data_IF_243904324488
#
_entry.id   IF_243904324488
#
_cell.length_a   1.000
_cell.length_b   1.000
_cell.length_c   1.000
_cell.angle_alpha   90.00
_cell.angle_beta   90.00
_cell.angle_gamma   90.00
#
_symmetry.space_group_name_H-M   'P 1'
#
loop_
_entity.id
_entity.type
_entity.pdbx_description
1 polymer ?
#
# COMPACT_ATOMS: atom_id res chain seq x y z
N UNK A 1 45.32 15.90 -11.49
CA UNK A 1 45.68 16.09 -13.18
C UNK A 1 44.22 15.91 -13.57
N UNK A 2 43.54 15.59 -13.12
CA UNK A 2 42.13 15.15 -13.79
C UNK A 2 40.91 16.55 -13.43
N UNK A 3 41.22 16.96 -12.48
CA UNK A 3 40.29 18.62 -12.05
C UNK A 3 40.56 19.28 -12.73
N UNK A 4 41.96 19.71 -13.11
CA UNK A 4 42.65 20.91 -13.73
C UNK A 4 41.81 20.91 -15.47
N UNK A 5 41.79 19.83 -16.17
CA UNK A 5 41.38 19.73 -17.27
C UNK A 5 39.62 19.89 -17.41
N UNK A 6 39.01 19.73 -16.05
CA UNK A 6 38.04 19.93 -16.59
C UNK A 6 37.36 21.66 -16.38
N UNK A 7 38.01 22.91 -15.44
CA UNK A 7 38.32 23.72 -15.53
C UNK A 7 38.41 24.59 -16.96
N UNK A 8 39.73 24.26 -17.64
CA UNK A 8 40.01 25.03 -18.78
C UNK A 8 39.03 24.91 -19.99
N UNK A 9 37.69 23.73 -20.03
CA UNK A 9 37.53 23.11 -20.88
C UNK A 9 36.08 24.30 -20.79
N UNK A 10 35.77 24.51 -19.53
CA UNK A 10 34.93 25.42 -18.71
C UNK A 10 34.86 26.84 -19.03
N UNK A 11 36.38 27.46 -19.12
CA UNK A 11 36.49 28.75 -19.72
C UNK A 11 36.71 29.11 -21.32
N UNK A 12 36.87 27.70 -21.95
CA UNK A 12 36.78 27.98 -23.64
C UNK A 12 35.96 28.05 -24.02
N UNK A 13 34.96 27.87 -23.48
CA UNK A 13 33.09 27.33 -24.20
C UNK A 13 32.27 28.98 -23.79
N UNK A 14 32.65 29.41 -22.87
CA UNK A 14 32.31 30.52 -22.48
C UNK A 14 32.63 31.79 -23.08
N UNK A 15 33.93 31.88 -24.01
CA UNK A 15 34.44 33.12 -24.94
C UNK A 15 33.95 33.24 -25.98
N UNK A 16 33.47 32.48 -26.62
CA UNK A 16 33.13 32.27 -28.08
C UNK A 16 31.44 32.88 -28.86
N UNK A 17 30.59 32.95 -28.10
CA UNK A 17 29.55 33.60 -28.22
C UNK A 17 29.17 35.27 -27.07
N UNK A 18 28.68 36.09 -27.60
CA UNK A 18 28.12 37.00 -27.15
C UNK A 18 26.74 37.37 -27.14
N UNK A 19 26.05 36.97 -26.17
CA UNK A 19 24.40 36.74 -26.17
C UNK A 19 23.89 36.51 -24.41
N UNK A 20 23.00 37.17 -24.37
CA UNK A 20 22.50 37.49 -22.96
C UNK A 20 22.56 36.38 -22.00
N UNK A 21 22.57 36.40 -20.55
CA UNK A 21 23.23 35.57 -19.48
C UNK A 21 22.34 34.81 -18.56
N UNK A 22 20.71 34.98 -19.53
CA UNK A 22 19.50 33.94 -19.00
C UNK A 22 19.58 32.76 -19.29
N UNK A 23 19.49 32.76 -20.77
CA UNK A 23 19.15 31.71 -21.77
C UNK A 23 20.16 30.88 -21.79
N UNK A 24 21.44 31.20 -21.46
CA UNK A 24 22.95 30.56 -21.96
C UNK A 24 23.20 29.35 -20.64
N UNK A 25 22.70 29.64 -20.07
CA UNK A 25 22.96 28.58 -18.20
C UNK A 25 21.74 27.07 -18.68
N UNK A 26 20.67 27.29 -19.22
CA UNK A 26 20.21 26.07 -20.03
C UNK A 26 20.56 25.34 -21.29
N UNK A 27 20.77 26.21 -22.18
CA UNK A 27 21.42 25.73 -23.33
C UNK A 27 22.55 25.00 -23.52
N UNK A 28 23.69 25.93 -23.16
CA UNK A 28 24.96 25.22 -22.45
C UNK A 28 25.42 23.79 -22.21
N UNK A 29 24.52 23.74 -21.10
CA UNK A 29 24.73 22.47 -20.33
C UNK A 29 23.67 21.37 -20.85
N UNK A 30 22.61 21.58 -21.66
CA UNK A 30 22.13 20.44 -21.96
C UNK A 30 23.03 20.09 -23.19
N UNK A 31 23.68 20.86 -24.40
CA UNK A 31 24.37 20.98 -25.76
C UNK A 31 25.71 20.10 -25.34
N UNK A 32 26.00 20.40 -23.86
CA UNK A 32 27.56 19.65 -23.80
C UNK A 32 27.34 17.99 -22.96
N UNK A 33 26.41 17.89 -22.47
CA UNK A 33 25.57 16.87 -22.34
C UNK A 33 25.19 15.95 -23.02
N UNK A 34 24.86 16.25 -24.06
CA UNK A 34 24.12 15.71 -25.27
C UNK A 34 25.40 15.38 -26.17
N UNK A 35 26.38 16.04 -26.49
CA UNK A 35 27.59 16.05 -27.40
C UNK A 35 28.37 14.61 -26.91
N UNK A 36 28.60 14.78 -25.37
CA UNK A 36 29.52 13.66 -24.49
C UNK A 36 28.72 12.01 -24.32
N UNK A 37 27.29 12.15 -24.52
CA UNK A 37 26.72 10.78 -24.45
C UNK A 37 26.32 10.10 -25.53
N UNK A 38 26.44 10.36 -26.65
CA UNK A 38 25.61 10.41 -27.65
C UNK A 38 24.45 9.11 -27.75
N UNK A 39 23.32 9.74 -26.94
CA UNK A 39 22.04 9.80 -26.29
C UNK A 39 21.00 10.47 -27.63
N UNK A 40 20.98 9.87 -28.46
CA UNK A 40 20.30 10.86 -29.08
C UNK A 40 18.80 11.32 -28.42
N UNK A 41 18.57 12.89 -28.55
CA UNK A 41 17.63 13.45 -27.97
C UNK A 41 16.17 12.81 -27.92
N UNK A 42 15.64 12.79 -29.26
CA UNK A 42 14.47 11.42 -29.60
C UNK A 42 14.41 10.47 -28.63
N UNK A 43 15.20 10.10 -28.15
CA UNK A 43 15.29 8.42 -27.72
C UNK A 43 15.27 8.74 -25.77
N UNK A 44 15.79 10.25 -25.40
CA UNK A 44 15.47 10.88 -24.31
C UNK A 44 14.12 10.75 -24.16
N UNK A 45 13.55 11.55 -24.83
CA UNK A 45 12.13 12.19 -24.83
C UNK A 45 11.19 11.40 -24.94
N UNK A 46 11.38 10.23 -25.68
CA UNK A 46 10.23 8.97 -26.13
C UNK A 46 10.54 7.94 -24.46
N UNK A 47 11.59 7.85 -23.95
CA UNK A 47 12.06 7.10 -22.57
C UNK A 47 11.22 7.81 -21.40
N UNK A 48 11.20 9.28 -21.58
CA UNK A 48 10.45 9.81 -20.51
C UNK A 48 8.94 9.56 -20.89
N UNK A 49 8.58 9.94 -21.82
CA UNK A 49 7.31 9.40 -22.33
C UNK A 49 6.69 8.31 -21.89
N UNK A 50 8.00 7.03 -21.68
CA UNK A 50 7.37 5.80 -21.22
C UNK A 50 7.30 5.53 -20.09
N UNK A 51 8.48 6.25 -19.64
CA UNK A 51 8.32 6.08 -17.52
C UNK A 51 6.71 6.89 -17.10
N UNK A 52 6.72 8.16 -17.55
CA UNK A 52 5.33 8.99 -17.40
C UNK A 52 4.58 7.86 -17.66
N UNK A 53 4.27 7.12 -18.60
CA UNK A 53 2.82 5.91 -18.91
C UNK A 53 3.07 5.14 -17.95
N UNK A 54 4.21 4.20 -17.39
CA UNK A 54 4.43 3.35 -16.45
C UNK A 54 4.32 3.35 -15.31
N UNK A 55 4.29 5.01 -15.02
CA UNK A 55 3.68 5.73 -13.36
C UNK A 55 2.51 5.58 -13.01
N UNK A 56 1.64 5.17 -14.11
CA UNK A 56 0.24 5.08 -14.34
C UNK A 56 -0.01 3.52 -14.06
N UNK A 57 0.77 2.54 -13.93
CA UNK A 57 0.55 0.99 -13.75
C UNK A 57 0.75 0.95 -12.35
N UNK A 58 -0.32 0.43 -11.87
CA UNK A 58 -0.27 0.51 -9.76
C UNK A 58 0.11 -1.39 -9.22
N UNK A 59 1.01 -1.80 -8.79
CA UNK A 59 1.35 -2.95 -8.56
C UNK A 59 0.02 -2.96 -7.26
N UNK A 60 -1.32 -3.87 -8.16
CA UNK A 60 -2.19 -4.05 -6.99
C UNK A 60 -1.71 -4.49 -5.16
N UNK A 61 -0.76 -5.70 -4.90
CA UNK A 61 -0.41 -6.12 -4.36
C UNK A 61 0.25 -4.63 -3.12
N UNK A 62 1.09 -3.72 -3.34
CA UNK A 62 1.77 -2.82 -3.18
C UNK A 62 1.13 -1.76 -3.23
N UNK A 63 0.16 -1.27 -3.62
CA UNK A 63 -0.61 -0.39 -4.00
C UNK A 63 -0.04 0.83 -4.41
N UNK A 64 0.97 1.06 -5.35
CA UNK A 64 1.63 2.20 -5.28
C UNK A 64 2.04 1.78 -7.23
N UNK A 65 2.67 3.07 -7.60
CA UNK A 65 3.23 2.58 -9.04
C UNK A 65 4.67 1.69 -9.28
N UNK A 66 4.56 0.94 -10.64
CA UNK A 66 5.63 0.22 -10.45
C UNK A 66 7.08 0.91 -10.39
N UNK A 67 7.03 2.30 -11.07
CA UNK A 67 8.32 3.29 -11.23
C UNK A 67 8.78 3.94 -9.73
N UNK A 68 7.90 4.54 -8.89
CA UNK A 68 7.92 4.57 -7.61
C UNK A 68 8.94 3.54 -6.93
N UNK A 69 8.16 2.57 -6.92
CA UNK A 69 8.35 0.97 -6.23
C UNK A 69 10.08 0.45 -6.70
N UNK A 70 10.71 1.66 -8.01
CA UNK A 70 11.93 0.78 -8.05
C UNK A 70 11.41 -0.50 -8.99
N UNK A 71 10.33 -0.80 -9.67
CA UNK A 71 10.30 -2.11 -10.10
C UNK A 71 11.00 -2.15 -11.71
N UNK A 72 10.73 -1.22 -12.11
CA UNK A 72 11.50 -0.84 -13.62
C UNK A 72 12.43 -0.67 -13.45
N UNK A 73 13.64 -1.48 -14.13
CA UNK A 73 14.80 -2.01 -14.37
C UNK A 73 15.34 -1.07 -15.07
N UNK A 74 14.74 -1.41 -16.54
CA UNK A 74 15.47 -1.15 -18.17
C UNK A 74 13.93 -0.20 -18.59
N UNK A 75 14.58 0.99 -19.84
CA UNK A 75 13.62 0.70 -20.93
C UNK A 75 14.79 1.17 -22.01
N UNK A 76 14.56 0.39 -22.66
CA UNK A 76 15.01 0.29 -24.47
C UNK A 76 14.31 0.53 -25.29
N UNK A 77 14.62 1.67 -25.76
CA UNK A 77 13.66 1.94 -27.54
C UNK A 77 14.68 1.89 -28.33
N UNK A 78 14.51 1.25 -29.52
CA UNK A 78 14.88 1.46 -30.63
C UNK A 78 14.17 2.06 -31.70
N UNK A 79 14.96 2.75 -32.56
CA UNK A 79 14.46 3.28 -33.84
C UNK A 79 13.35 3.16 -34.39
N UNK A 80 13.48 1.30 -34.70
CA UNK A 80 12.06 0.87 -35.47
C UNK A 80 11.00 0.76 -34.85
N UNK A 81 10.99 1.41 -32.92
CA UNK A 81 9.48 1.54 -32.61
C UNK A 81 9.52 0.25 -31.89
N UNK A 82 10.09 -0.83 -31.60
CA UNK A 82 10.27 -1.64 -30.68
C UNK A 82 11.03 -1.07 -29.14
N UNK A 83 9.96 -1.42 -28.10
CA UNK A 83 10.59 -1.11 -26.69
C UNK A 83 10.28 -2.13 -25.88
N UNK A 84 11.31 -2.36 -25.85
CA UNK A 84 11.83 -3.57 -24.91
C UNK A 84 11.93 -2.99 -22.66
N UNK A 85 11.51 -3.36 -21.95
CA UNK A 85 11.02 -2.96 -20.55
C UNK A 85 11.49 -4.23 -19.86
N UNK A 86 12.21 -3.83 -18.69
CA UNK A 86 12.76 -5.02 -17.88
C UNK A 86 12.05 -4.54 -16.24
N UNK A 87 11.10 -5.55 -16.00
CA UNK A 87 10.23 -5.10 -15.09
C UNK A 87 10.48 -6.22 -13.78
N UNK A 88 11.37 -5.97 -12.58
CA UNK A 88 11.40 -6.74 -11.68
C UNK A 88 10.44 -7.02 -10.38
N UNK A 89 9.92 -8.26 -10.09
CA UNK A 89 8.84 -8.86 -9.39
C UNK A 89 9.27 -9.16 -7.79
N UNK A 90 8.48 -8.90 -6.96
CA UNK A 90 8.87 -9.06 -5.72
C UNK A 90 9.26 -10.99 -5.30
N UNK A 91 8.22 -11.53 -6.49
CA UNK A 91 8.53 -13.04 -6.42
C UNK A 91 8.11 -13.57 -7.65
N UNK A 92 9.17 -14.99 -7.82
CA UNK A 92 9.05 -15.33 -9.62
C UNK A 92 7.24 -15.91 -9.67
N UNK A 93 6.99 -16.21 -9.14
CA UNK A 93 5.16 -17.06 -9.26
C UNK A 93 4.36 -15.74 -8.71
N UNK A 94 4.86 -14.24 -8.72
CA UNK A 94 3.58 -13.26 -8.80
C UNK A 94 2.33 -13.65 -9.06
N UNK A 95 1.20 -14.32 -8.72
CA UNK A 95 0.02 -13.82 -9.39
C UNK A 95 -0.83 -12.70 -10.32
N UNK A 96 -0.09 -11.29 -9.97
CA UNK A 96 -0.59 -10.55 -10.93
C UNK A 96 0.63 -9.88 -11.65
N UNK A 97 1.36 -10.57 -12.44
CA UNK A 97 1.87 -10.74 -13.37
C UNK A 97 1.41 -10.29 -14.74
N UNK A 98 0.22 -11.00 -14.88
CA UNK A 98 -0.60 -10.60 -15.73
C UNK A 98 -1.34 -9.52 -16.28
N UNK A 99 -1.63 -9.27 -14.70
CA UNK A 99 -2.38 -7.89 -14.88
C UNK A 99 -1.26 -6.86 -14.69
N UNK A 100 -0.12 -6.96 -14.30
CA UNK A 100 0.68 -5.63 -15.07
C UNK A 100 0.96 -5.47 -15.98
N UNK A 101 0.87 -6.85 -16.60
CA UNK A 101 1.50 -6.72 -18.16
C UNK A 101 0.23 -6.58 -19.20
N UNK A 102 -0.90 -6.67 -18.84
CA UNK A 102 -1.85 -5.94 -19.58
C UNK A 102 -1.93 -4.89 -19.73
N UNK A 103 -1.59 -4.02 -18.21
CA UNK A 103 -1.91 -2.41 -17.82
C UNK A 103 -0.59 -2.07 -18.68
N UNK A 104 0.55 -2.15 -18.74
CA UNK A 104 1.10 -2.14 -19.20
C UNK A 104 1.39 -1.60 -20.85
N UNK A 105 0.79 -3.13 -21.60
CA UNK A 105 0.81 -3.02 -22.85
C UNK A 105 -0.21 -1.83 -23.31
N UNK A 106 -1.93 -2.14 -22.37
CA UNK A 106 -2.49 -0.66 -22.63
C UNK A 106 -1.87 0.66 -22.81
N UNK A 107 -1.22 0.81 -21.58
CA UNK A 107 -0.66 2.33 -21.36
C UNK A 107 0.43 2.88 -22.90
N UNK A 108 1.21 1.59 -23.21
CA UNK A 108 2.11 1.74 -24.32
C UNK A 108 1.40 1.99 -25.35
N UNK A 109 0.21 1.66 -25.89
CA UNK A 109 -0.83 1.96 -27.44
C UNK A 109 -0.53 3.12 -27.34
N UNK A 110 -0.94 4.13 -26.43
CA UNK A 110 -1.25 5.30 -26.24
C UNK A 110 0.15 6.36 -26.66
N UNK A 111 1.29 5.78 -26.82
CA UNK A 111 2.37 6.06 -27.58
C UNK A 111 2.59 5.97 -29.22
N UNK A 112 2.30 6.61 -29.65
CA UNK A 112 2.49 6.61 -31.42
C UNK A 112 3.49 6.25 -31.74
N UNK A 113 4.77 6.05 -31.74
CA UNK A 113 5.94 5.78 -31.47
C UNK A 113 6.28 4.88 -31.84
N UNK A 114 5.63 3.59 -30.78
CA UNK A 114 5.79 2.20 -30.13
C UNK A 114 5.01 1.48 -31.23
N UNK A 115 5.59 0.94 -31.59
CA UNK A 115 5.15 -0.38 -33.00
C UNK A 115 4.77 -1.71 -32.39
N UNK A 116 5.96 -2.07 -31.24
CA UNK A 116 5.90 -3.36 -30.50
C UNK A 116 6.52 -3.03 -29.14
N UNK A 117 5.95 -3.83 -27.70
CA UNK A 117 6.35 -3.90 -26.71
C UNK A 117 6.68 -4.80 -26.15
N UNK A 118 7.96 -5.04 -25.85
CA UNK A 118 8.22 -6.71 -25.11
C UNK A 118 8.78 -6.75 -23.94
N UNK A 119 8.03 -7.46 -22.87
CA UNK A 119 8.38 -7.19 -21.32
C UNK A 119 9.10 -8.15 -21.14
N UNK A 120 10.57 -8.21 -19.98
CA UNK A 120 11.49 -9.09 -19.60
C UNK A 120 10.85 -8.80 -18.27
N UNK A 121 10.97 -10.38 -17.61
CA UNK A 121 10.83 -10.30 -16.12
C UNK A 121 11.88 -10.83 -15.44
N UNK A 122 12.08 -9.75 -13.97
CA UNK A 122 13.10 -10.48 -13.53
C UNK A 122 12.82 -11.04 -11.81
N UNK A 123 13.54 -10.91 -11.27
CA UNK A 123 13.17 -11.06 -9.37
C UNK A 123 14.10 -9.51 -9.21
N UNK A 124 13.23 -8.70 -7.88
CA UNK A 124 14.20 -7.84 -6.88
C UNK A 124 15.33 -8.89 -6.29
N UNK A 125 16.51 -8.45 -5.89
CA UNK A 125 17.27 -8.94 -4.96
C UNK A 125 16.51 -8.58 -3.78
N UNK A 126 17.42 -9.25 -2.52
CA UNK A 126 16.39 -8.93 -1.25
C UNK A 126 16.92 -7.87 -0.94
N UNK A 127 18.01 -7.31 -0.89
CA UNK A 127 18.04 -5.84 -0.59
C UNK A 127 17.32 -4.79 -1.31
N UNK A 128 16.77 -4.72 -2.68
CA UNK A 128 15.93 -4.24 -3.52
C UNK A 128 14.38 -4.30 -2.92
N UNK A 129 14.28 -5.82 -2.84
CA UNK A 129 12.69 -6.36 -2.29
C UNK A 129 12.78 -5.17 -0.91
N UNK A 130 13.38 -5.09 -0.13
CA UNK A 130 13.21 -4.35 1.25
C UNK A 130 13.35 -3.06 1.52
N UNK A 131 14.00 -2.76 -0.31
CA UNK A 131 14.11 -0.96 -0.66
C UNK A 131 12.62 -0.66 -1.36
N UNK A 132 11.73 -1.74 -2.13
CA UNK A 132 10.40 -1.53 -2.96
C UNK A 132 9.99 -1.29 -1.57
N UNK A 133 9.53 -1.93 -0.68
CA UNK A 133 8.77 -2.64 1.27
C UNK A 133 9.07 -1.35 1.75
N UNK A 134 10.28 -0.63 1.81
CA UNK A 134 9.91 0.93 2.40
C UNK A 134 9.38 1.84 1.61
N UNK A 135 9.50 2.00 0.31
CA UNK A 135 8.62 2.89 -0.85
C UNK A 135 7.57 2.45 -0.36
N UNK A 136 6.71 1.42 -0.78
CA UNK A 136 5.39 1.04 -0.38
C UNK A 136 4.69 1.33 0.65
N UNK A 137 5.52 1.30 1.84
CA UNK A 137 5.26 1.67 3.15
C UNK A 137 4.80 3.70 3.64
N UNK A 138 6.08 3.91 2.86
CA UNK A 138 6.60 5.51 3.00
C UNK A 138 5.10 5.93 2.10
N UNK A 139 4.62 5.92 0.92
CA UNK A 139 3.05 6.01 0.12
C UNK A 139 2.11 6.04 0.68
N UNK A 140 1.97 5.00 1.49
CA UNK A 140 0.83 4.36 1.85
C UNK A 140 0.67 5.65 3.00
N UNK A 141 1.57 6.05 4.06
CA UNK A 141 2.20 6.88 4.88
C UNK A 141 1.45 8.47 4.79
N UNK A 142 1.77 8.61 3.36
CA UNK A 142 1.64 10.05 3.20
C UNK A 142 0.28 9.77 2.72
N UNK A 143 -0.44 9.55 1.79
CA UNK A 143 -2.20 9.32 1.70
C UNK A 143 -2.97 9.55 2.68
N UNK A 144 -3.80 10.77 3.14
CA UNK A 144 -5.12 10.78 3.37
C UNK A 144 -6.07 9.79 3.30
N UNK A 145 -6.35 9.18 5.01
CA UNK A 145 -7.01 8.10 5.18
C UNK A 145 -8.56 9.41 5.67
N UNK A 146 -9.33 9.18 5.02
CA UNK A 146 -10.50 9.19 4.73
C UNK A 146 -11.11 8.34 5.19
N UNK A 147 -11.62 7.97 6.61
CA UNK A 147 -12.42 7.03 7.87
C UNK A 147 -13.87 7.40 7.35
N UNK A 148 -15.06 6.27 7.42
CA UNK A 148 -16.53 6.18 7.44
C UNK A 148 -17.01 6.25 8.97
N UNK A 149 -15.55 6.36 9.81
CA UNK A 149 -16.15 6.47 11.69
C UNK A 149 -16.26 7.42 11.84
N UNK A 150 -17.50 8.02 12.27
CA UNK A 150 -17.95 9.15 12.90
C UNK A 150 -16.67 9.57 13.83
N UNK A 151 -16.60 11.06 13.91
CA UNK A 151 -16.05 11.31 14.88
C UNK A 151 -16.13 11.62 16.47
N UNK A 152 -17.53 11.15 16.62
CA UNK A 152 -18.05 11.11 17.95
C UNK A 152 -18.15 9.26 18.01
N UNK A 153 -17.50 8.68 17.61
CA UNK A 153 -17.58 7.59 18.24
C UNK A 153 -15.94 7.39 18.63
N UNK A 154 -16.01 6.62 19.73
CA UNK A 154 -14.88 6.02 20.93
C UNK A 154 -14.40 5.22 20.38
N UNK A 155 -12.64 5.13 20.02
CA UNK A 155 -12.52 4.03 18.92
C UNK A 155 -11.20 3.37 20.25
N UNK A 156 -11.80 2.07 20.31
CA UNK A 156 -10.58 1.21 21.24
C UNK A 156 -9.69 -0.11 20.80
N UNK A 157 -8.46 -0.01 20.53
CA UNK A 157 -7.81 -0.78 20.29
C UNK A 157 -7.03 -1.52 21.07
N UNK A 158 -7.45 -2.85 20.64
CA UNK A 158 -7.29 -4.32 21.84
C UNK A 158 -5.74 -5.35 21.37
N UNK A 159 -4.97 -4.62 21.77
CA UNK A 159 -3.45 -4.94 21.12
C UNK A 159 -2.79 -6.21 22.37
N UNK A 160 -1.52 -6.92 21.56
CA UNK A 160 -1.27 -8.01 22.45
C UNK A 160 0.42 -8.56 21.76
N UNK A 161 0.92 -8.37 22.44
CA UNK A 161 2.64 -8.44 21.65
C UNK A 161 2.76 -10.22 21.58
N UNK A 162 2.01 -11.13 21.90
CA UNK A 162 2.00 -12.26 21.55
C UNK A 162 0.14 -13.08 21.61
N UNK A 163 0.50 -13.80 20.51
CA UNK A 163 -0.86 -14.79 20.07
C UNK A 163 -1.44 -15.29 21.85
N UNK A 164 -2.63 -15.57 21.66
CA UNK A 164 -3.17 -16.71 22.77
C UNK A 164 -3.02 -16.15 24.12
N UNK A 165 -2.99 -15.22 24.54
CA UNK A 165 -3.04 -14.18 25.53
C UNK A 165 -4.64 -13.93 25.87
N UNK A 166 -5.05 -14.05 25.07
CA UNK A 166 -7.02 -13.68 25.60
C UNK A 166 -7.37 -12.63 25.15
N UNK A 167 -6.59 -11.60 24.15
CA UNK A 167 -7.23 -10.28 23.29
C UNK A 167 -8.07 -10.89 22.68
N UNK A 168 -8.93 -11.68 21.86
CA UNK A 168 -10.00 -11.17 20.92
C UNK A 168 -11.08 -11.93 22.44
N UNK A 169 -10.45 -12.36 23.17
CA UNK A 169 -12.02 -12.73 24.20
C UNK A 169 -12.00 -11.78 25.53
N UNK A 170 -10.93 -10.81 25.33
CA UNK A 170 -11.22 -9.53 26.45
C UNK A 170 -11.61 -7.98 25.28
N UNK A 171 -11.88 -8.06 23.84
CA UNK A 171 -12.48 -7.47 22.91
C UNK A 171 -13.74 -8.24 22.42
N UNK A 172 -14.05 -8.80 22.83
CA UNK A 172 -15.28 -9.41 22.64
C UNK A 172 -16.34 -9.30 23.51
N UNK A 173 -15.58 -9.89 25.13
CA UNK A 173 -16.84 -9.28 26.13
C UNK A 173 -16.32 -7.64 26.13
N UNK A 174 -15.53 -6.55 26.16
CA UNK A 174 -15.81 -5.40 25.81
C UNK A 174 -17.04 -5.01 25.07
N UNK A 175 -16.95 -5.38 23.86
CA UNK A 175 -17.85 -5.17 22.95
C UNK A 175 -19.46 -5.58 23.41
N UNK A 176 -19.77 -6.68 23.60
CA UNK A 176 -21.09 -7.24 24.04
C UNK A 176 -21.27 -6.33 25.46
N UNK A 177 -20.73 -6.41 26.43
CA UNK A 177 -20.45 -5.40 27.76
C UNK A 177 -21.29 -4.39 27.21
N UNK A 178 -20.63 -3.52 26.19
CA UNK A 178 -21.15 -2.25 25.94
C UNK A 178 -22.65 -1.82 25.10
N UNK A 179 -23.02 -3.42 24.57
CA UNK A 179 -23.58 -3.46 23.76
C UNK A 179 -24.97 -3.78 25.01
N UNK A 180 -24.95 -4.63 25.58
CA UNK A 180 -25.45 -5.03 26.74
C UNK A 180 -26.19 -3.76 27.52
N UNK A 181 -25.49 -2.63 27.48
CA UNK A 181 -25.87 -1.21 28.21
C UNK A 181 -27.08 -0.45 27.13
N UNK A 182 -27.15 -1.06 25.57
CA UNK A 182 -27.86 -0.02 25.19
C UNK A 182 -27.05 0.43 24.13
N UNK A 183 -25.77 0.38 23.59
CA UNK A 183 -25.38 1.33 23.23
C UNK A 183 -24.93 0.62 21.87
N UNK A 184 -24.66 1.49 20.87
CA UNK A 184 -24.46 0.94 19.43
C UNK A 184 -22.57 0.68 19.21
N UNK A 185 -22.53 -0.36 18.62
CA UNK A 185 -21.04 -0.82 18.69
C UNK A 185 -19.96 -1.38 17.40
N UNK A 186 -19.69 -0.83 17.23
CA UNK A 186 -18.61 -1.38 15.81
C UNK A 186 -17.59 -2.37 16.71
N UNK A 187 -17.30 -3.90 15.79
CA UNK A 187 -16.52 -4.31 16.21
C UNK A 187 -15.89 -4.96 14.80
N UNK A 188 -14.21 -4.54 14.98
CA UNK A 188 -13.48 -5.03 13.75
C UNK A 188 -12.39 -5.88 13.98
N UNK A 189 -12.65 -7.10 13.93
CA UNK A 189 -11.47 -8.18 14.37
C UNK A 189 -10.35 -8.16 12.62
N UNK A 190 -9.35 -7.66 12.78
CA UNK A 190 -8.13 -7.42 11.67
C UNK A 190 -7.18 -8.21 12.22
N UNK A 191 -6.97 -9.32 12.70
CA UNK A 191 -6.43 -10.15 12.93
C UNK A 191 -6.89 -11.96 12.00
N UNK A 192 -6.46 -11.63 10.51
CA UNK A 192 -6.47 -12.31 9.74
C UNK A 192 -5.71 -13.93 9.87
N UNK A 193 -4.96 -13.98 10.69
CA UNK A 193 -4.18 -15.61 10.98
C UNK A 193 -5.37 -16.04 12.09
N UNK A 194 -6.02 -15.56 12.88
CA UNK A 194 -6.25 -16.10 14.01
C UNK A 194 -7.61 -15.33 14.37
N UNK A 195 -8.28 -15.08 13.34
CA UNK A 195 -9.87 -14.54 13.45
C UNK A 195 -11.03 -15.49 14.07
N UNK A 196 -11.17 -15.06 15.10
CA UNK A 196 -11.89 -15.73 16.31
C UNK A 196 -12.95 -14.73 16.94
N UNK A 197 -13.37 -13.44 16.28
CA UNK A 197 -14.45 -12.49 16.75
C UNK A 197 -15.90 -13.41 15.86
N UNK A 198 -16.36 -13.49 14.91
CA UNK A 198 -17.32 -14.32 14.78
C UNK A 198 -18.26 -15.19 15.72
N UNK A 199 -17.26 -16.25 15.86
CA UNK A 199 -17.07 -17.83 16.45
C UNK A 199 -17.61 -17.26 17.80
N UNK A 200 -16.63 -16.38 18.14
CA UNK A 200 -17.09 -15.70 20.00
C UNK A 200 -18.02 -15.24 19.71
N UNK A 201 -18.81 -14.06 18.63
CA UNK A 201 -19.99 -13.66 19.29
C UNK A 201 -21.30 -14.13 18.36
N UNK A 202 -21.25 -15.90 17.83
CA UNK A 202 -21.81 -16.62 17.29
C UNK A 202 -22.83 -15.69 16.19
N UNK A 203 -22.19 -15.59 15.32
CA UNK A 203 -21.99 -14.68 14.16
C UNK A 203 -21.71 -15.06 13.06
N UNK A 204 -22.37 -16.19 11.81
CA UNK A 204 -22.08 -16.54 10.89
C UNK A 204 -22.29 -16.00 9.37
N UNK A 205 -21.83 -15.91 8.54
CA UNK A 205 -22.48 -15.01 7.31
C UNK A 205 -21.59 -14.53 6.52
N UNK A 206 -21.76 -14.38 5.37
CA UNK A 206 -20.81 -13.38 4.37
C UNK A 206 -21.33 -12.05 4.21
N UNK A 207 -19.84 -10.92 4.19
CA UNK A 207 -20.10 -9.47 4.11
C UNK A 207 -20.99 -9.47 2.70
N UNK A 208 -21.90 -8.74 2.80
CA UNK A 208 -22.82 -7.86 1.57
C UNK A 208 -22.46 -6.85 0.77
N UNK A 209 -22.32 -6.35 0.13
CA UNK A 209 -22.33 -5.24 -0.69
C UNK A 209 -23.93 -4.30 -0.73
N UNK A 210 -24.30 -2.93 -0.55
CA UNK A 210 -25.02 -2.51 -0.76
C UNK A 210 -24.54 -2.09 -1.77
N UNK A 211 -25.99 -2.33 -2.93
CA UNK A 211 -26.26 -2.09 -4.47
C UNK A 211 -26.00 -0.77 -5.08
N UNK A 212 -26.78 0.12 -3.96
CA UNK A 212 -26.59 1.98 -3.73
C UNK A 212 -25.54 2.75 -3.70
N UNK A 213 -25.06 2.76 -2.35
CA UNK A 213 -23.92 2.68 -1.61
C UNK A 213 -22.53 1.99 -2.40
N UNK A 214 -22.43 1.22 -2.80
CA UNK A 214 -21.52 0.54 -3.01
C UNK A 214 -20.29 0.04 -1.87
N UNK A 215 -21.15 0.59 -0.81
CA UNK A 215 -20.15 -0.02 0.55
C UNK A 215 -20.85 -1.58 1.25
N UNK A 216 -19.37 -2.23 1.88
CA UNK A 216 -19.64 -3.34 2.44
C UNK A 216 -20.80 -3.25 3.72
N UNK A 217 -21.66 -3.77 3.92
CA UNK A 217 -22.76 -4.04 5.20
C UNK A 217 -22.06 -4.85 6.38
N UNK A 218 -22.14 -4.01 7.14
CA UNK A 218 -21.33 -5.11 8.80
C UNK A 218 -22.58 -6.55 8.89
N UNK A 219 -22.34 -7.10 9.85
CA UNK A 219 -23.34 -8.18 10.15
C UNK A 219 -23.63 -7.73 11.44
N UNK A 220 -24.82 -7.65 11.49
CA UNK A 220 -26.01 -6.98 12.81
C UNK A 220 -25.87 -7.57 14.22
N UNK A 221 -25.62 -7.94 15.28
CA UNK A 221 -26.27 -9.03 15.79
C UNK A 221 -26.99 -7.78 17.22
N UNK A 222 -28.34 -8.02 17.75
CA UNK A 222 -28.58 -7.30 18.46
C UNK A 222 -28.28 -8.36 20.12
N UNK A 223 -27.75 -7.15 21.37
CA UNK A 223 -27.56 -8.09 22.39
C UNK A 223 -27.87 -7.09 23.71
N UNK A 224 -29.11 -7.29 24.11
CA UNK A 224 -29.87 -7.00 25.15
C UNK A 224 -30.32 -5.64 24.76
N UNK A 225 -30.57 -4.67 24.71
CA UNK A 225 -31.27 -3.26 23.91
C UNK A 225 -30.26 -2.69 23.21
N UNK A 226 -28.78 -2.97 23.05
CA UNK A 226 -28.25 -2.51 22.45
C UNK A 226 -27.68 -3.58 20.87
N UNK A 227 -26.45 -3.18 20.11
CA UNK A 227 -26.41 -3.47 18.63
C UNK A 227 -24.72 -3.60 18.72
N UNK A 228 -24.35 -5.21 18.33
CA UNK A 228 -22.72 -5.18 17.24
C UNK A 228 -23.15 -4.82 16.01
N UNK A 229 -22.17 -4.05 15.17
CA UNK A 229 -21.67 -4.11 13.91
C UNK A 229 -20.40 -4.92 14.03
N UNK A 230 -20.67 -5.92 12.96
CA UNK A 230 -19.23 -7.07 13.13
C UNK A 230 -18.71 -7.04 12.01
N UNK A 231 -17.50 -6.72 11.92
CA UNK A 231 -16.58 -6.86 10.43
C UNK A 231 -15.85 -7.46 10.92
N UNK A 232 -15.27 -9.17 10.27
CA UNK A 232 -13.79 -9.50 10.68
C UNK A 232 -13.54 -10.07 8.63
N UNK A 233 -12.02 -10.00 9.26
CA UNK A 233 -11.07 -10.09 8.16
C UNK A 233 -11.26 -11.86 7.98
N UNK A 234 -11.88 -12.47 8.77
CA UNK A 234 -12.58 -14.00 8.41
C UNK A 234 -14.21 -14.12 7.80
N UNK A 235 -13.82 -12.70 7.08
CA UNK A 235 -15.45 -13.06 6.22
C UNK A 235 -15.00 -13.40 4.50
N UNK A 236 -13.59 -12.49 4.73
CA UNK A 236 -12.93 -12.69 3.25
C UNK A 236 -11.89 -13.72 2.74
N UNK A 237 -12.08 -14.70 3.94
CA UNK A 237 -11.02 -15.52 3.55
C UNK A 237 -11.87 -17.02 3.23
N UNK A 238 -12.17 -17.12 1.81
CA UNK A 238 -13.11 -18.21 1.17
C UNK A 238 -11.72 -19.65 2.07
N UNK A 239 -12.45 -20.97 2.63
CA UNK A 239 -11.64 -21.96 2.95
C UNK A 239 -11.27 -22.72 1.82
N UNK A 240 -11.31 -22.48 0.49
CA UNK A 240 -10.95 -23.01 -0.65
C UNK A 240 -9.54 -22.41 -0.69
N UNK A 241 -9.15 -21.10 -0.74
CA UNK A 241 -8.47 -19.85 -0.99
C UNK A 241 -7.34 -20.15 0.11
N UNK A 242 -7.27 -20.48 0.77
CA UNK A 242 -5.96 -20.23 1.64
C UNK A 242 -4.89 -20.09 1.30
N UNK A 243 -4.31 -20.59 0.67
CA UNK A 243 -3.02 -20.13 -0.53
C UNK A 243 -2.87 -18.29 -0.81
N UNK A 244 -3.94 -17.46 -0.41
CA UNK A 244 -3.04 -16.01 -1.07
C UNK A 244 -1.98 -15.77 0.33
N UNK A 245 -1.06 -15.47 -0.05
CA UNK A 245 0.20 -14.96 0.47
C UNK A 245 0.17 -13.67 0.98
N UNK A 246 -0.98 -13.40 2.01
CA UNK A 246 -1.31 -11.74 3.02
C UNK A 246 -0.09 -11.60 3.05
N UNK A 247 0.30 -10.74 2.96
CA UNK A 247 1.69 -9.91 3.20
C UNK A 247 1.14 -8.69 3.88
N UNK A 248 1.79 -8.26 4.49
CA UNK A 248 1.20 -6.88 5.89
C UNK A 248 0.38 -5.58 4.91
N UNK A 249 0.90 -5.66 3.95
CA UNK A 249 0.69 -4.50 3.44
C UNK A 249 -0.38 -4.67 2.47
N UNK A 250 -0.88 -5.55 2.09
CA UNK A 250 -2.24 -6.35 1.61
C UNK A 250 -3.53 -6.13 3.00
N UNK A 251 -2.92 -6.41 4.09
CA UNK A 251 -3.51 -6.75 5.45
C UNK A 251 -4.08 -5.23 5.74
N UNK A 252 -2.64 -4.12 5.43
CA UNK A 252 -3.14 -2.76 6.13
C UNK A 252 -4.40 -2.11 4.78
N UNK A 253 -4.20 -2.67 3.94
CA UNK A 253 -5.60 -2.63 2.31
C UNK A 253 -6.44 -2.76 3.19
N UNK A 254 -6.57 -4.47 3.79
CA UNK A 254 -8.00 -4.65 3.62
C UNK A 254 -8.75 -3.81 5.17
N UNK A 255 -7.65 -3.78 5.99
CA UNK A 255 -7.85 -3.29 6.60
C UNK A 255 -8.58 -1.72 6.44
N UNK A 256 -7.60 -1.21 6.05
CA UNK A 256 -7.97 0.37 5.34
C UNK A 256 -9.37 0.17 4.59
N UNK A 257 -9.81 -0.64 3.31
CA UNK A 257 -10.82 -0.09 3.36
C UNK A 257 -12.38 -1.03 4.18
N UNK A 258 -11.82 -1.93 5.22
CA UNK A 258 -12.87 -1.93 6.75
C UNK A 258 -13.13 -0.20 6.77
N UNK A 259 -12.21 0.83 6.80
CA UNK A 259 -12.56 1.61 7.81
C UNK A 259 -13.43 2.72 6.44
N UNK A 260 -12.58 2.40 5.15
CA UNK A 260 -13.23 3.45 4.26
C UNK A 260 -14.24 3.15 3.50
N UNK A 261 -15.04 1.64 3.64
CA UNK A 261 -15.89 1.32 2.67
C UNK A 261 -16.69 0.53 3.00
N UNK A 262 -16.85 0.80 4.77
CA UNK A 262 -18.10 -0.28 5.10
C UNK A 262 -18.68 0.82 5.80
N UNK A 263 -20.04 0.47 5.90
CA UNK A 263 -21.17 1.45 5.98
C UNK A 263 -21.73 1.48 7.35
N UNK A 264 -20.45 1.27 8.26
CA UNK A 264 -20.70 1.77 9.76
C UNK A 264 -22.07 2.56 10.45
N UNK A 265 -21.98 3.89 9.59
CA UNK A 265 -23.36 4.72 10.43
C UNK A 265 -23.35 4.84 11.70
N UNK A 266 -23.92 5.36 12.46
CA UNK A 266 -23.59 6.35 13.83
C UNK A 266 -23.31 5.22 15.04
N UNK A 267 -22.32 4.71 15.65
CA UNK A 267 -21.55 4.27 16.52
C UNK A 267 -20.94 4.83 17.59
N UNK A 268 -21.65 4.16 18.88
CA UNK A 268 -21.16 4.93 20.46
C UNK A 268 -19.50 4.73 20.32
N UNK A 269 -19.31 3.54 20.27
CA UNK A 269 -17.65 2.44 20.00
C UNK A 269 -17.50 1.68 19.14
N UNK A 270 -16.07 2.25 18.45
CA UNK A 270 -15.77 1.04 17.82
C UNK A 270 -14.63 0.57 18.57
N UNK A 271 -14.76 -1.17 19.12
CA UNK A 271 -13.71 -2.01 19.31
C UNK A 271 -13.24 -2.80 18.36
N UNK A 272 -11.29 -2.51 18.09
CA UNK A 272 -10.98 -3.25 16.98
C UNK A 272 -9.51 -4.52 17.83
N UNK A 273 -9.78 -5.62 17.13
CA UNK A 273 -9.14 -6.80 17.55
C UNK A 273 -7.86 -6.71 16.74
N UNK A 274 -6.85 -6.74 17.37
CA UNK A 274 -5.83 -5.83 16.72
C UNK A 274 -5.02 -7.60 15.94
N UNK A 275 -4.07 -7.39 15.35
CA UNK A 275 -3.09 -8.99 14.95
C UNK A 275 -2.51 -8.69 15.89
N UNK A 276 -1.93 -9.98 16.63
CA UNK A 276 -0.34 -9.77 17.25
C UNK A 276 0.27 -9.36 17.11
N UNK A 277 1.46 -9.17 18.12
CA UNK A 277 2.67 -8.60 17.80
C UNK A 277 2.79 -7.22 17.50
N UNK A 278 3.97 -6.63 16.91
CA UNK A 278 4.41 -5.12 16.67
C UNK A 278 4.02 -4.82 14.79
N UNK A 279 3.68 -5.30 14.07
CA UNK A 279 3.26 -5.49 12.90
C UNK A 279 3.00 -3.86 12.11
N UNK A 280 3.05 -4.21 11.10
CA UNK A 280 2.79 -2.94 9.97
C UNK A 280 1.39 -2.60 10.11
N UNK A 281 0.21 -4.14 10.01
CA UNK A 281 -0.98 -3.77 10.48
C UNK A 281 -1.46 -2.93 11.79
N UNK A 282 -0.86 -2.67 12.95
CA UNK A 282 -0.81 -2.28 14.24
C UNK A 282 -0.60 -0.90 13.66
N UNK A 283 0.47 -0.81 13.01
CA UNK A 283 1.00 1.04 13.02
C UNK A 283 -0.21 1.46 11.82
N UNK A 284 -0.27 0.94 10.97
CA UNK A 284 -1.40 1.18 10.07
C UNK A 284 -2.56 1.87 11.05
N UNK A 285 -3.37 1.22 11.33
CA UNK A 285 -4.57 1.30 12.40
C UNK A 285 -3.89 2.94 13.08
N UNK A 286 -3.40 2.40 14.23
CA UNK A 286 -2.78 3.85 15.13
C UNK A 286 -2.68 4.56 14.13
N UNK A 287 -2.42 5.05 12.91
CA UNK A 287 -1.78 6.01 11.97
C UNK A 287 -3.67 6.55 11.36
N UNK A 288 -4.64 5.57 11.20
CA UNK A 288 -6.06 5.99 10.64
C UNK A 288 -6.68 6.87 11.55
N UNK A 289 -6.48 5.88 12.71
CA UNK A 289 -7.48 6.25 13.68
C UNK A 289 -6.47 6.73 15.49
N UNK A 290 -6.29 8.15 15.17
CA UNK A 290 -5.28 8.35 15.65
C UNK A 290 -5.67 9.17 17.10
N UNK A 291 -7.08 8.98 17.65
CA UNK A 291 -8.16 9.75 18.24
C UNK A 291 -8.55 8.16 19.78
N UNK A 292 -7.62 7.14 18.94
CA UNK A 292 -7.85 5.82 19.71
C UNK A 292 -7.14 5.65 20.71
N UNK A 293 -7.66 4.78 22.14
CA UNK A 293 -7.48 4.38 23.26
C UNK A 293 -6.93 3.04 22.74
N UNK A 294 -5.80 2.63 23.71
CA UNK A 294 -4.98 1.28 23.43
C UNK A 294 -5.52 0.34 24.30
N UNK A 295 -5.58 -0.55 24.67
CA UNK A 295 -5.80 -1.97 25.49
C UNK A 295 -4.93 -2.64 25.03
N UNK A 296 -3.74 -3.28 26.20
CA UNK A 296 -2.94 -3.96 25.99
C UNK A 296 -3.09 -5.34 26.93
N UNK A 297 -3.22 -6.46 26.27
CA UNK A 297 -3.65 -7.52 26.62
C UNK A 297 -2.29 -8.55 27.16
N UNK A 298 -1.96 -8.74 27.80
CA UNK A 298 -0.79 -9.77 28.66
C UNK A 298 -0.55 -10.48 29.37
N UNK A 299 -0.04 -11.95 29.28
CA UNK A 299 0.06 -12.71 30.99
C UNK A 299 1.37 -12.26 31.65
N UNK A 300 0.97 -12.96 32.60
CA UNK A 300 2.23 -12.49 34.02
C UNK A 300 3.32 -13.43 33.42
N UNK A 301 3.59 -14.25 32.83
CA UNK A 301 4.91 -14.53 31.95
C UNK A 301 6.15 -13.04 31.65
N UNK A 302 6.98 -13.32 32.28
CA UNK A 302 8.07 -12.27 31.81
C UNK A 302 8.20 -12.04 30.60
N UNK A 303 8.32 -13.30 29.81
CA UNK A 303 8.49 -13.25 27.84
C UNK A 303 7.71 -12.62 27.46
N UNK A 304 6.39 -12.68 27.97
CA UNK A 304 5.33 -12.20 26.99
C UNK A 304 4.74 -10.58 27.73
N UNK A 305 5.60 -10.29 28.37
CA UNK A 305 5.31 -8.91 29.28
C UNK A 305 6.91 -7.83 28.31
N UNK A 306 8.09 -8.51 28.18
CA UNK A 306 8.77 -8.04 27.11
C UNK A 306 8.40 -7.86 26.08
N UNK A 307 7.61 -8.62 25.58
CA UNK A 307 7.33 -8.34 23.96
C UNK A 307 6.02 -7.39 23.64
N UNK A 308 5.55 -6.62 25.03
CA UNK A 308 4.40 -6.16 25.00
C UNK A 308 4.64 -4.38 25.67
N UNK A 309 5.96 -4.15 26.37
CA UNK A 309 7.05 -3.45 26.74
C UNK A 309 7.65 -2.17 25.12
#
# INVERSE_FOLDING_TARGET
>A
LCKCYHLYLHLLGCLILQESKAERKGLCQKTLYDFYMGVDQSDLEIKEKVINQLRGVVDPELGSDIVDLGMVKEVDFKETGDLHITIALTTAGCPLKAQIQKDVRLRMKNILEISSVKIEWTELTDEERAQTMDRARFNLSQEDVVTQIPRTTKSIMIASGKGGVGKSSVTANIATGLAARGLTVGVLDADIWGFSIPQMLGVDGRLAGNEETKKIVPLIKNVGSGTLKIISMGFLVDENKASLNWRGLILNRAVRHFLEDVEWGDMDYLVIDMPPGTGDVQMGLAKMLPRSDMIVVTTPSKTVQTVAT
#
